data_IF_125142111346
#
_entry.id   IF_125142111346
#
_cell.length_a   1.000
_cell.length_b   1.000
_cell.length_c   1.000
_cell.angle_alpha   90.00
_cell.angle_beta   90.00
_cell.angle_gamma   90.00
#
_symmetry.space_group_name_H-M   'P 1'
#
loop_
_entity.id
_entity.type
_entity.pdbx_description
1 polymer ?
#
# COMPACT_ATOMS: atom_id res chain seq x y z
N UNK A 1 -38.99 3.74 16.69
CA UNK A 1 -37.85 1.82 15.69
C UNK A 1 -37.64 2.49 14.98
N UNK A 2 -38.40 3.70 13.86
CA UNK A 2 -37.90 4.39 12.74
C UNK A 2 -36.79 5.19 12.40
N UNK A 3 -36.51 5.69 13.78
CA UNK A 3 -35.35 6.61 13.79
C UNK A 3 -34.26 5.72 13.69
N UNK A 4 -34.16 4.50 14.61
CA UNK A 4 -32.53 3.47 14.52
C UNK A 4 -32.75 3.39 13.29
N UNK A 5 -34.03 2.63 12.31
CA UNK A 5 -33.52 2.47 11.24
C UNK A 5 -33.21 3.38 10.23
N UNK A 6 -33.41 4.39 10.71
CA UNK A 6 -32.95 5.33 9.37
C UNK A 6 -31.42 5.99 10.26
N UNK A 7 -31.01 5.62 10.74
CA UNK A 7 -29.72 5.55 11.84
C UNK A 7 -28.79 4.92 11.26
N UNK A 8 -29.32 3.61 11.08
CA UNK A 8 -28.18 2.24 11.29
C UNK A 8 -28.30 2.11 9.37
N UNK A 9 -28.99 2.80 8.82
CA UNK A 9 -29.25 2.65 7.22
C UNK A 9 -27.90 4.07 6.72
N UNK A 10 -27.80 5.19 7.50
CA UNK A 10 -27.01 6.26 7.12
C UNK A 10 -25.50 5.40 8.10
N UNK A 11 -25.43 4.82 8.35
CA UNK A 11 -23.77 4.27 8.84
C UNK A 11 -23.59 3.25 8.27
N UNK A 12 -24.41 2.46 7.64
CA UNK A 12 -23.93 1.48 6.57
C UNK A 12 -23.48 2.08 5.26
N UNK A 13 -24.21 3.50 5.18
CA UNK A 13 -24.01 4.20 3.63
C UNK A 13 -22.88 4.84 4.09
N UNK A 14 -22.56 5.81 5.15
CA UNK A 14 -20.71 5.89 5.14
C UNK A 14 -19.94 4.92 5.15
N UNK A 15 -19.88 3.94 5.56
CA UNK A 15 -19.40 2.43 5.84
C UNK A 15 -18.78 1.71 4.22
N UNK A 16 -19.98 1.90 3.21
CA UNK A 16 -20.16 1.66 1.96
C UNK A 16 -19.32 2.96 1.14
N UNK A 17 -19.31 4.14 1.24
CA UNK A 17 -18.91 5.27 0.95
C UNK A 17 -17.54 4.85 0.97
N UNK A 18 -17.43 4.92 2.26
CA UNK A 18 -15.27 4.39 2.85
C UNK A 18 -14.60 3.04 1.78
N UNK A 19 -15.63 2.00 1.94
CA UNK A 19 -14.90 0.57 1.37
C UNK A 19 -14.79 1.17 -0.20
N UNK A 20 -15.80 2.19 -1.07
CA UNK A 20 -15.32 2.67 -2.15
C UNK A 20 -14.57 3.40 -2.22
N UNK A 21 -14.18 3.92 -1.46
CA UNK A 21 -12.52 5.15 -1.82
C UNK A 21 -11.61 4.40 -1.53
N UNK A 22 -11.93 2.80 -0.31
CA UNK A 22 -10.85 2.09 -0.66
C UNK A 22 -10.16 1.19 -1.74
N UNK A 23 -11.30 0.87 -2.28
CA UNK A 23 -11.36 0.26 -3.82
C UNK A 23 -10.30 1.16 -4.81
N UNK A 24 -10.36 2.43 -4.39
CA UNK A 24 -10.28 3.47 -5.77
C UNK A 24 -8.54 3.77 -5.23
N UNK A 25 -8.30 2.94 -4.00
CA UNK A 25 -6.64 3.28 -3.95
C UNK A 25 -5.68 1.98 -4.22
N UNK A 26 -6.67 0.94 -4.20
CA UNK A 26 -6.03 -0.68 -4.56
C UNK A 26 -5.57 -1.18 -6.22
N UNK A 27 -4.24 -1.62 -5.91
CA UNK A 27 -3.39 -1.71 -7.47
C UNK A 27 -4.44 -2.40 -8.38
N UNK A 28 -4.68 -2.14 -9.06
CA UNK A 28 -5.46 -2.15 -10.50
C UNK A 28 -7.02 -1.90 -10.25
N UNK A 29 -7.21 -0.80 -9.61
CA UNK A 29 -8.42 -0.28 -9.53
C UNK A 29 -9.34 0.40 -10.49
N UNK A 30 -8.08 0.90 -11.59
CA UNK A 30 -8.43 1.41 -13.02
C UNK A 30 -8.03 0.75 -14.25
N UNK A 31 -9.56 0.48 -15.13
CA UNK A 31 -8.47 -0.06 -16.31
C UNK A 31 -10.14 -0.12 -16.86
N UNK A 32 -11.05 -0.87 -18.05
CA UNK A 32 -11.94 -0.64 -18.60
C UNK A 32 -12.42 -1.91 -18.20
N UNK A 33 -11.58 -3.18 -17.91
CA UNK A 33 -12.41 -4.37 -17.90
C UNK A 33 -12.14 -4.62 -15.81
N UNK A 34 -12.04 -3.35 -15.45
CA UNK A 34 -11.78 -3.68 -13.84
C UNK A 34 -13.49 -3.66 -13.12
N UNK A 35 -13.36 -5.20 -12.38
CA UNK A 35 -14.90 -5.07 -12.20
C UNK A 35 -14.26 -4.72 -10.30
N UNK A 36 -15.67 -4.40 -10.02
CA UNK A 36 -15.65 -4.28 -8.05
C UNK A 36 -15.90 -5.68 -7.51
N UNK A 37 -14.29 -5.29 -6.72
CA UNK A 37 -14.33 -6.51 -5.96
C UNK A 37 -15.18 -6.14 -4.23
N UNK A 38 -15.20 -7.68 -4.20
CA UNK A 38 -16.11 -8.01 -2.99
C UNK A 38 -15.63 -7.39 -1.79
N UNK A 39 -16.39 -7.16 -0.67
CA UNK A 39 -15.97 -6.41 0.61
C UNK A 39 -14.75 -7.09 1.19
N UNK A 40 -14.72 -8.46 1.58
CA UNK A 40 -13.75 -9.54 1.40
C UNK A 40 -12.33 -9.64 1.01
N UNK A 41 -12.61 -9.61 -0.55
CA UNK A 41 -11.37 -8.97 -1.15
C UNK A 41 -10.58 -7.76 -1.40
N UNK A 42 -11.50 -6.83 -0.96
CA UNK A 42 -11.01 -5.73 -1.16
C UNK A 42 -9.96 -5.70 -0.18
N UNK A 43 -10.53 -5.65 1.84
CA UNK A 43 -9.76 -6.07 2.43
C UNK A 43 -8.74 -6.83 2.38
N UNK A 44 -8.69 -7.99 1.80
CA UNK A 44 -7.40 -8.77 1.68
C UNK A 44 -6.51 -8.47 0.82
N UNK A 45 -7.04 -7.65 -0.26
CA UNK A 45 -6.09 -6.87 -1.16
C UNK A 45 -5.23 -5.70 -0.60
N UNK A 46 -5.99 -4.92 0.58
CA UNK A 46 -5.57 -3.78 1.21
C UNK A 46 -4.12 -4.08 2.14
N UNK A 47 -4.97 -4.95 2.75
CA UNK A 47 -3.56 -6.02 3.37
C UNK A 47 -2.48 -6.67 3.16
N UNK A 48 -2.76 -7.07 1.77
CA UNK A 48 -1.51 -7.62 1.33
C UNK A 48 -0.56 -6.39 0.46
N UNK A 49 -1.59 -5.32 0.32
CA UNK A 49 -1.11 -3.99 -0.44
C UNK A 49 0.29 -3.24 0.08
N UNK A 50 -0.59 -3.44 1.40
CA UNK A 50 0.47 -2.09 2.99
C UNK A 50 1.49 -3.48 2.91
N UNK A 51 1.66 -4.68 3.27
CA UNK A 51 2.82 -5.10 3.55
C UNK A 51 3.57 -5.35 2.45
N UNK A 52 3.38 -5.63 0.85
CA UNK A 52 4.03 -5.34 0.03
C UNK A 52 4.82 -4.12 -0.27
N UNK A 53 4.09 -3.18 -0.02
CA UNK A 53 4.70 -1.32 0.08
C UNK A 53 5.57 -1.52 1.01
N UNK A 54 5.22 -1.96 2.22
CA UNK A 54 6.62 -1.72 3.25
C UNK A 54 7.55 -3.08 2.92
N UNK A 55 7.43 -3.70 2.73
CA UNK A 55 8.79 -4.40 1.53
C UNK A 55 9.35 -3.69 0.91
N UNK A 56 8.92 -3.60 0.22
CA UNK A 56 9.37 -2.77 -1.23
C UNK A 56 10.07 -1.12 -1.38
N UNK A 57 9.54 -0.87 0.06
CA UNK A 57 10.40 0.48 0.67
C UNK A 57 11.54 0.12 1.94
N UNK A 58 11.51 -0.62 2.47
CA UNK A 58 12.91 -1.44 3.19
C UNK A 58 13.91 -1.86 2.08
N UNK A 59 13.47 -2.36 1.24
CA UNK A 59 14.54 -2.61 -0.19
C UNK A 59 15.08 -1.54 -0.99
N UNK A 60 14.31 -0.70 -1.17
CA UNK A 60 14.39 0.39 -1.76
C UNK A 60 15.64 1.18 -0.63
N UNK A 61 15.40 1.27 0.44
CA UNK A 61 16.17 1.75 1.54
C UNK A 61 17.61 1.28 1.40
N UNK A 62 17.92 -0.24 1.63
CA UNK A 62 18.57 -1.09 0.93
C UNK A 62 19.70 -0.77 -0.01
N UNK A 63 18.80 -0.69 -0.76
CA UNK A 63 19.66 -0.46 -2.51
C UNK A 63 20.19 0.97 -2.19
N UNK A 64 19.50 2.27 -1.85
CA UNK A 64 19.99 3.40 -1.53
C UNK A 64 21.43 3.32 -1.13
N UNK A 65 20.84 2.87 0.08
CA UNK A 65 22.71 2.92 1.10
C UNK A 65 23.63 2.29 0.48
N UNK A 66 23.47 0.70 0.22
CA UNK A 66 24.71 0.53 -0.85
C UNK A 66 24.93 1.27 -2.16
N UNK A 67 24.90 2.24 -2.52
CA UNK A 67 24.91 3.17 -3.56
C UNK A 67 25.58 4.06 -2.73
N UNK A 68 25.10 4.50 -2.14
CA UNK A 68 26.03 5.60 -1.13
C UNK A 68 27.29 5.03 0.05
N UNK A 69 27.11 3.75 0.16
CA UNK A 69 28.20 2.98 1.03
C UNK A 69 29.15 2.58 0.39
N UNK A 70 29.31 2.52 -1.32
CA UNK A 70 29.84 1.59 -2.14
C UNK A 70 30.72 2.63 -2.37
N UNK A 71 30.59 4.09 -2.27
CA UNK A 71 31.44 4.98 -2.77
C UNK A 71 32.79 5.67 -1.66
N UNK A 72 32.25 5.04 -0.82
CA UNK A 72 33.30 5.34 0.32
C UNK A 72 34.69 4.57 0.09
N UNK A 73 34.69 3.20 -0.58
CA UNK A 73 35.61 2.41 -0.12
C UNK A 73 36.68 1.70 -1.57
N UNK A 74 36.99 2.85 -2.27
CA UNK A 74 37.42 2.77 -3.44
C UNK A 74 38.93 3.45 -3.66
N UNK A 75 39.72 3.86 -2.13
CA UNK A 75 40.37 4.90 -2.33
C UNK A 75 41.69 4.72 -1.34
N UNK A 76 42.09 3.47 -0.70
CA UNK A 76 42.74 2.81 -0.23
C UNK A 76 44.09 1.96 -0.49
N UNK A 77 44.71 3.22 -1.94
CA UNK A 77 46.21 2.53 -2.05
C UNK A 77 47.08 2.89 -1.09
N UNK A 78 47.43 1.10 -0.92
CA UNK A 78 48.27 0.89 0.10
C UNK A 78 49.73 0.61 0.08
N UNK A 79 50.71 2.06 -0.49
CA UNK A 79 52.15 1.76 -0.82
C UNK A 79 53.24 1.03 0.23
N UNK A 80 53.31 -0.42 -0.32
CA UNK A 80 54.45 -1.35 0.72
C UNK A 80 56.11 -0.22 0.41
N UNK A 81 56.22 -0.69 1.61
CA UNK A 81 57.15 -0.85 2.20
C UNK A 81 57.80 -1.29 2.88
#
# INVERSE_FOLDING_TARGET
>A
RLKINSRERKRMHDLNVAMDGLREVMPYAHGPSVRKLSKIATLLLARNYILMLSNSLEEMKRLVSEIYGSSGHHGGFHPSS
#
